data_IF_183272928803
#
_entry.id   IF_183272928803
#
_cell.length_a   1.000
_cell.length_b   1.000
_cell.length_c   1.000
_cell.angle_alpha   90.00
_cell.angle_beta   90.00
_cell.angle_gamma   90.00
#
_symmetry.space_group_name_H-M   'P 1'
#
loop_
_entity.id
_entity.type
_entity.pdbx_description
1 polymer ?
#
# COMPACT_ATOMS: atom_id res chain seq x y z
N UNK A 1 -7.36 12.01 9.22
CA UNK A 1 -6.58 13.35 8.78
C UNK A 1 -5.81 12.87 8.13
N UNK A 2 -6.27 12.89 6.60
CA UNK A 2 -5.55 12.59 5.13
C UNK A 2 -4.88 14.09 4.82
N UNK A 3 -3.81 14.01 5.19
CA UNK A 3 -2.81 15.31 4.52
C UNK A 3 -2.50 15.11 3.06
N UNK A 4 -2.46 16.03 2.37
CA UNK A 4 -2.54 15.96 0.71
C UNK A 4 -1.20 15.87 0.89
N UNK A 5 -0.96 14.76 -0.25
CA UNK A 5 0.18 14.20 -0.72
C UNK A 5 1.27 15.39 -1.27
N UNK A 6 2.61 15.52 -0.82
CA UNK A 6 3.51 16.73 -1.83
C UNK A 6 3.21 16.72 -2.84
N UNK A 7 2.83 17.52 -3.91
CA UNK A 7 3.57 17.39 -5.48
C UNK A 7 4.83 16.94 -5.47
N UNK A 8 5.15 15.52 -5.65
CA UNK A 8 6.16 14.88 -6.24
C UNK A 8 7.38 15.56 -7.06
N UNK A 9 6.74 16.52 -8.28
CA UNK A 9 7.70 17.38 -9.12
C UNK A 9 8.00 18.59 -8.43
N UNK A 10 7.72 18.97 -7.05
CA UNK A 10 8.13 19.87 -6.33
C UNK A 10 9.05 20.13 -5.47
N UNK A 11 9.25 18.28 -5.12
CA UNK A 11 10.31 17.89 -3.79
C UNK A 11 11.74 18.03 -5.03
N UNK A 12 12.45 17.73 -4.17
CA UNK A 12 14.01 17.54 -4.17
C UNK A 12 14.44 16.34 -4.68
N UNK A 13 14.95 15.52 -5.41
CA UNK A 13 15.07 14.40 -5.79
C UNK A 13 15.96 13.38 -4.27
N UNK A 14 16.46 14.41 -3.33
CA UNK A 14 17.12 13.18 -2.01
C UNK A 14 15.89 13.69 -1.29
N UNK A 15 15.09 14.48 -1.12
CA UNK A 15 13.65 14.33 -0.45
C UNK A 15 12.58 13.18 -1.41
N UNK A 16 12.33 13.30 -2.42
CA UNK A 16 11.40 12.09 -3.27
C UNK A 16 12.17 10.82 -2.92
N UNK A 17 13.31 10.59 -3.20
CA UNK A 17 14.34 9.17 -2.81
C UNK A 17 13.86 8.89 -1.37
N UNK A 18 13.62 9.61 -0.23
CA UNK A 18 13.31 9.45 1.30
C UNK A 18 11.76 9.15 1.59
N UNK A 19 10.98 9.88 0.45
CA UNK A 19 9.66 9.83 1.02
C UNK A 19 8.79 8.97 -0.16
N UNK A 20 9.28 8.60 -1.16
CA UNK A 20 8.70 7.83 -2.22
C UNK A 20 7.97 6.24 -1.97
N UNK A 21 6.91 6.56 -1.97
CA UNK A 21 6.50 4.44 -1.75
C UNK A 21 5.75 5.10 -0.36
N UNK A 22 6.10 5.86 0.69
CA UNK A 22 5.39 5.47 1.72
C UNK A 22 3.98 6.28 1.64
N UNK A 23 3.28 5.88 2.50
CA UNK A 23 1.80 6.36 3.22
C UNK A 23 1.25 5.71 4.24
N UNK A 24 1.83 6.48 5.47
CA UNK A 24 1.43 5.77 6.74
C UNK A 24 -0.16 6.21 6.89
N UNK A 25 -0.79 6.66 5.99
CA UNK A 25 -2.45 6.64 6.54
C UNK A 25 -2.95 5.39 6.43
N UNK A 26 -2.44 4.74 5.28
CA UNK A 26 -2.64 3.18 4.77
C UNK A 26 -2.12 2.37 5.34
N UNK A 27 -1.26 2.32 6.11
CA UNK A 27 -0.12 1.98 7.28
C UNK A 27 -0.68 1.94 8.73
N UNK A 28 -1.71 2.78 9.03
CA UNK A 28 -2.07 2.65 10.44
C UNK A 28 -1.17 3.93 11.54
N UNK A 29 -0.33 4.35 10.70
CA UNK A 29 0.35 5.87 11.77
C UNK A 29 1.65 5.05 11.43
N UNK A 30 1.64 4.07 10.56
CA UNK A 30 3.38 3.50 10.75
C UNK A 30 4.37 3.85 10.04
N UNK A 31 5.13 5.06 9.70
CA UNK A 31 6.11 5.87 9.09
C UNK A 31 6.86 4.83 7.94
N UNK A 32 7.74 3.78 8.28
CA UNK A 32 7.97 2.71 7.35
C UNK A 32 6.35 1.86 6.99
N UNK A 33 6.76 1.42 5.47
CA UNK A 33 5.51 0.75 5.06
C UNK A 33 5.98 -0.88 5.39
N UNK A 34 5.13 -2.10 6.05
CA UNK A 34 4.95 -3.03 6.50
C UNK A 34 5.36 -3.80 6.25
N UNK A 35 6.21 -5.17 6.59
CA UNK A 35 6.38 -6.06 6.31
C UNK A 35 5.30 -7.30 5.91
N UNK A 36 4.33 -7.76 5.00
CA UNK A 36 3.47 -8.62 5.06
C UNK A 36 4.12 -9.76 4.47
N UNK A 37 4.51 -11.04 5.59
CA UNK A 37 4.46 -12.38 4.58
C UNK A 37 3.44 -13.23 5.13
N UNK A 38 2.57 -12.90 3.69
CA UNK A 38 1.38 -14.05 3.72
C UNK A 38 1.64 -14.39 2.38
N UNK A 39 1.15 -15.36 2.04
CA UNK A 39 0.52 -16.27 0.94
C UNK A 39 -0.40 -15.73 0.66
N UNK A 40 -1.86 -16.16 1.38
CA UNK A 40 -3.11 -15.60 1.04
C UNK A 40 -3.98 -14.83 1.52
N UNK A 41 -4.36 -14.07 0.66
CA UNK A 41 -5.02 -12.88 1.37
C UNK A 41 -6.38 -12.96 1.12
N UNK A 42 -7.35 -12.35 2.32
CA UNK A 42 -8.81 -12.80 2.14
C UNK A 42 -9.29 -11.59 1.41
N UNK A 43 -10.95 -11.78 1.29
CA UNK A 43 -11.52 -10.93 0.73
C UNK A 43 -12.92 -10.94 2.08
N UNK A 44 -13.60 -9.36 1.75
CA UNK A 44 -14.86 -9.15 2.55
C UNK A 44 -16.11 -10.65 2.54
N UNK A 45 -16.31 -11.01 1.25
CA UNK A 45 -17.40 -11.79 0.91
C UNK A 45 -16.82 -12.76 -0.09
N UNK A 46 -17.69 -13.94 -0.38
CA UNK A 46 -16.90 -14.67 -0.98
C UNK A 46 -17.48 -13.97 -2.75
N UNK A 47 -18.82 -13.20 -2.96
CA UNK A 47 -19.03 -13.00 -4.22
C UNK A 47 -17.82 -12.04 -4.67
N UNK A 48 -16.87 -11.23 -3.74
CA UNK A 48 -15.60 -10.64 -3.85
C UNK A 48 -14.74 -11.51 -4.49
N UNK A 49 -13.99 -12.88 -3.89
CA UNK A 49 -13.58 -13.70 -4.10
C UNK A 49 -13.51 -14.33 -5.41
N UNK A 50 -14.86 -14.17 -6.12
CA UNK A 50 -15.27 -14.61 -7.04
C UNK A 50 -15.18 -13.79 -8.35
N UNK A 51 -15.60 -12.66 -7.82
CA UNK A 51 -15.41 -11.32 -8.97
C UNK A 51 -13.57 -10.80 -8.91
N UNK A 52 -13.09 -11.63 -8.24
CA UNK A 52 -11.44 -11.07 -8.30
C UNK A 52 -11.78 -9.73 -7.64
N UNK A 53 -12.39 -9.11 -6.98
CA UNK A 53 -12.46 -7.53 -6.41
C UNK A 53 -11.86 -6.94 -5.42
N UNK A 54 -10.59 -7.53 -4.89
CA UNK A 54 -9.42 -7.51 -4.25
C UNK A 54 -8.45 -6.51 -4.89
N UNK A 55 -7.92 -5.57 -4.12
CA UNK A 55 -6.83 -4.68 -4.61
C UNK A 55 -5.22 -5.93 -4.45
N UNK A 56 -5.40 -6.90 -3.93
CA UNK A 56 -4.28 -7.92 -3.69
C UNK A 56 -5.43 -9.50 -3.58
N UNK A 57 -4.58 -9.67 -3.98
CA UNK A 57 -5.12 -11.52 -4.85
C UNK A 57 -4.31 -12.47 -3.58
N UNK A 58 -3.06 -12.34 -4.02
CA UNK A 58 -2.12 -13.71 -3.26
C UNK A 58 -0.63 -13.32 -3.18
N UNK A 59 0.29 -13.50 -2.47
CA UNK A 59 1.47 -12.97 -2.23
C UNK A 59 2.34 -13.33 -3.70
N UNK A 60 2.21 -14.34 -4.14
CA UNK A 60 2.76 -14.74 -5.66
C UNK A 60 2.61 -13.44 -6.61
N UNK A 61 1.54 -12.92 -6.47
CA UNK A 61 0.94 -11.42 -7.44
C UNK A 61 1.51 -10.17 -6.62
N UNK A 62 2.16 -9.95 -5.72
CA UNK A 62 2.53 -9.10 -5.18
C UNK A 62 1.49 -9.28 -3.51
N UNK A 63 2.41 -8.13 -2.93
CA UNK A 63 1.50 -8.00 -1.68
C UNK A 63 1.84 -6.20 -1.27
N UNK A 64 0.94 -5.61 -0.57
CA UNK A 64 1.11 -4.40 -0.07
C UNK A 64 2.78 -3.81 0.24
N UNK A 65 3.98 -4.22 0.33
CA UNK A 65 5.09 -4.29 0.38
C UNK A 65 5.95 -4.25 -1.01
#
# INVERSE_FOLDING_TARGET
MSKSRPDAGKLTDATLSTLAGRDPGENYGMVNPPVYHASTVLYPSAADLEARRGRYHYGRRGTPT
#
